data_IF_877348543598
#
_entry.id   IF_877348543598
#
_cell.length_a   1.000
_cell.length_b   1.000
_cell.length_c   1.000
_cell.angle_alpha   90.00
_cell.angle_beta   90.00
_cell.angle_gamma   90.00
#
_symmetry.space_group_name_H-M   'P 1'
#
loop_
_entity.id
_entity.type
_entity.pdbx_description
1 polymer ?
#
# COMPACT_ATOMS: atom_id res chain seq x y z
N UNK A 1 18.57 -85.41 46.72
CA UNK A 1 18.09 -83.22 46.92
C UNK A 1 19.51 -82.62 45.80
N UNK A 2 18.91 -82.37 45.18
CA UNK A 2 20.02 -81.44 44.48
C UNK A 2 19.33 -79.91 43.96
N UNK A 3 19.47 -79.09 44.82
CA UNK A 3 19.43 -77.74 44.80
C UNK A 3 19.87 -76.86 42.98
N UNK A 4 18.75 -76.12 42.54
CA UNK A 4 19.12 -76.12 41.57
C UNK A 4 19.47 -74.24 41.92
N UNK A 5 20.48 -73.34 41.57
CA UNK A 5 20.10 -71.75 41.86
C UNK A 5 19.60 -70.59 40.79
N UNK A 6 18.86 -69.86 41.02
CA UNK A 6 17.69 -69.16 40.75
C UNK A 6 19.01 -67.94 40.04
N UNK A 7 18.98 -67.96 38.80
CA UNK A 7 19.52 -66.72 38.01
C UNK A 7 18.78 -65.71 37.74
N UNK A 8 19.00 -64.68 38.51
CA UNK A 8 18.08 -63.03 38.58
C UNK A 8 18.64 -62.01 37.00
N UNK A 9 18.01 -62.01 36.17
CA UNK A 9 17.80 -61.48 35.51
C UNK A 9 17.49 -59.98 35.14
N UNK A 10 18.27 -59.11 35.56
CA UNK A 10 18.63 -57.64 35.44
C UNK A 10 18.12 -56.85 34.53
N UNK A 11 17.08 -56.56 33.82
CA UNK A 11 16.68 -55.98 33.27
C UNK A 11 17.15 -54.28 33.02
N UNK A 12 17.97 -53.86 32.13
CA UNK A 12 18.41 -52.91 32.09
C UNK A 12 18.02 -51.75 31.62
N UNK A 13 16.70 -50.91 31.57
CA UNK A 13 16.16 -50.19 30.67
C UNK A 13 16.80 -49.09 30.22
N UNK A 14 16.96 -48.90 28.78
CA UNK A 14 17.42 -47.98 28.06
C UNK A 14 16.34 -46.48 28.09
N UNK A 15 16.41 -45.80 28.47
CA UNK A 15 16.00 -44.48 28.59
C UNK A 15 16.72 -43.23 27.29
N UNK A 16 16.00 -43.45 26.41
CA UNK A 16 16.46 -42.67 25.11
C UNK A 16 15.93 -41.10 25.29
N UNK A 17 16.41 -40.36 26.27
CA UNK A 17 16.27 -38.99 26.09
C UNK A 17 16.00 -38.15 24.52
N UNK A 18 15.20 -38.06 24.01
CA UNK A 18 14.69 -37.87 22.73
C UNK A 18 15.16 -35.86 23.06
N UNK A 19 16.08 -35.25 22.31
CA UNK A 19 16.82 -34.02 22.54
C UNK A 19 15.47 -33.04 21.88
N UNK A 20 15.15 -32.00 22.75
CA UNK A 20 13.98 -31.36 21.79
C UNK A 20 14.63 -30.58 20.93
N UNK A 21 13.67 -30.35 19.54
CA UNK A 21 13.91 -29.98 18.22
C UNK A 21 13.97 -28.70 18.26
N UNK A 22 15.17 -27.99 17.95
CA UNK A 22 15.49 -26.55 17.24
C UNK A 22 13.84 -25.65 17.10
N UNK A 23 13.36 -25.05 18.35
CA UNK A 23 12.56 -23.76 17.60
C UNK A 23 12.76 -23.40 16.13
N UNK A 24 12.56 -22.85 15.57
CA UNK A 24 12.79 -21.96 14.42
C UNK A 24 12.60 -21.04 14.83
N UNK A 25 14.10 -19.79 15.05
CA UNK A 25 13.89 -18.80 15.46
C UNK A 25 12.99 -18.11 14.82
N UNK A 26 12.31 -17.33 15.40
CA UNK A 26 11.10 -16.40 15.37
C UNK A 26 11.91 -15.17 14.89
N UNK A 27 12.30 -15.00 13.99
CA UNK A 27 13.28 -13.68 13.25
C UNK A 27 12.92 -12.50 14.09
N UNK A 28 13.77 -11.65 14.92
CA UNK A 28 13.24 -10.28 15.53
C UNK A 28 12.46 -9.60 14.01
N UNK A 29 11.07 -8.82 14.60
CA UNK A 29 10.53 -7.94 14.06
C UNK A 29 12.07 -6.91 12.96
N UNK A 30 11.90 -6.53 11.85
CA UNK A 30 12.55 -6.17 11.12
C UNK A 30 12.66 -4.79 11.20
N UNK A 31 13.71 -3.95 11.74
CA UNK A 31 13.47 -2.55 12.08
C UNK A 31 12.58 -1.93 10.83
N UNK A 32 11.68 -0.86 11.32
CA UNK A 32 10.47 -0.35 10.73
C UNK A 32 11.67 0.18 9.42
N UNK A 33 11.40 0.85 8.22
CA UNK A 33 12.30 1.05 7.16
C UNK A 33 11.23 2.93 7.15
N UNK A 34 12.01 3.87 6.45
CA UNK A 34 11.90 4.87 6.09
C UNK A 34 10.63 4.86 5.15
N UNK A 35 9.20 5.43 5.42
CA UNK A 35 8.49 5.48 4.42
C UNK A 35 8.95 5.86 3.00
N UNK A 36 10.16 6.85 2.61
CA UNK A 36 10.65 7.38 1.68
C UNK A 36 11.41 7.41 2.08
N UNK A 37 12.57 6.84 0.65
CA UNK A 37 13.81 6.86 0.40
C UNK A 37 14.81 7.67 -0.86
N UNK A 38 15.69 8.52 -0.38
CA UNK A 38 16.25 8.87 -1.71
C UNK A 38 16.64 7.74 -2.66
N UNK A 39 17.49 8.10 -3.69
CA UNK A 39 18.36 7.05 -4.25
C UNK A 39 19.60 6.89 -3.95
N UNK A 40 20.40 7.79 -3.22
CA UNK A 40 21.15 7.54 -2.79
C UNK A 40 21.51 6.15 -1.20
N UNK A 41 20.04 6.65 -0.46
CA UNK A 41 19.54 5.66 -0.10
C UNK A 41 19.42 3.85 -0.78
N UNK A 42 18.71 4.28 -1.43
CA UNK A 42 18.28 2.77 -2.25
C UNK A 42 19.89 2.00 -3.00
N UNK A 43 20.45 3.04 -3.24
CA UNK A 43 22.09 2.96 -3.92
C UNK A 43 22.76 2.05 -2.97
N UNK A 44 22.71 2.75 -1.69
CA UNK A 44 23.65 1.70 -0.81
C UNK A 44 23.31 0.55 -0.16
N UNK A 45 21.68 0.18 -0.84
CA UNK A 45 20.88 -0.55 -0.08
C UNK A 45 20.14 -1.99 -0.97
N UNK A 46 20.97 -1.65 -2.52
CA UNK A 46 20.56 -2.48 -3.74
C UNK A 46 20.79 -4.21 -3.63
N UNK A 47 22.13 -4.28 -3.22
CA UNK A 47 22.60 -5.43 -3.20
C UNK A 47 22.17 -6.19 -1.99
N UNK A 48 21.64 -5.72 -1.07
CA UNK A 48 21.14 -6.49 0.45
C UNK A 48 20.44 -7.62 0.20
N UNK A 49 20.75 -8.34 0.84
CA UNK A 49 19.78 -9.91 0.64
C UNK A 49 17.84 -9.83 0.68
N UNK A 50 17.65 -9.19 1.50
CA UNK A 50 16.37 -9.41 1.74
C UNK A 50 15.74 -7.70 1.11
N UNK A 51 16.40 -6.87 0.23
CA UNK A 51 15.94 -6.09 -0.90
C UNK A 51 15.48 -6.43 -1.76
N UNK A 52 14.03 -6.09 -2.15
CA UNK A 52 13.15 -6.22 -3.18
C UNK A 52 12.90 -4.86 -3.75
N UNK A 53 13.19 -4.25 -5.16
CA UNK A 53 12.68 -3.09 -5.47
C UNK A 53 11.72 -3.80 -6.35
N UNK A 54 10.69 -3.00 -6.41
CA UNK A 54 9.44 -3.05 -7.73
C UNK A 54 9.53 -2.03 -7.99
N UNK A 55 8.95 -2.23 -9.15
CA UNK A 55 8.41 -0.83 -10.61
C UNK A 55 7.38 -1.42 -10.74
N UNK A 56 6.36 -0.14 -10.48
CA UNK A 56 4.77 -0.26 -10.43
C UNK A 56 4.51 0.23 -11.98
N UNK A 57 4.45 -0.58 -12.78
CA UNK A 57 4.35 0.05 -14.27
C UNK A 57 3.03 -0.68 -14.76
N UNK A 58 2.76 0.46 -15.73
CA UNK A 58 1.36 0.44 -16.43
C UNK A 58 1.92 -0.70 -17.44
N UNK A 59 2.87 -1.27 -18.20
CA UNK A 59 3.18 -1.64 -19.34
C UNK A 59 4.44 -2.60 -19.26
N UNK A 60 4.12 -3.61 -19.89
CA UNK A 60 5.62 -3.81 -20.03
C UNK A 60 6.86 -3.17 -20.95
N UNK A 61 6.00 -2.82 -22.01
CA UNK A 61 7.59 -1.11 -22.61
C UNK A 61 8.03 -0.50 -21.76
N UNK A 62 7.50 0.55 -20.68
CA UNK A 62 7.10 0.89 -19.68
C UNK A 62 9.18 0.78 -18.48
N UNK A 63 8.37 -0.85 -18.45
CA UNK A 63 9.68 -1.00 -18.09
C UNK A 63 11.05 -1.62 -18.45
N UNK A 64 10.98 -1.89 -19.88
CA UNK A 64 11.57 -2.60 -20.78
C UNK A 64 12.60 -0.77 -21.17
N UNK A 65 11.71 0.15 -21.37
CA UNK A 65 12.15 1.63 -21.69
C UNK A 65 14.02 1.96 -20.83
N UNK A 66 14.04 1.50 -19.41
CA UNK A 66 14.70 1.45 -18.46
C UNK A 66 13.76 1.39 -17.15
N UNK A 67 14.89 0.53 -16.44
CA UNK A 67 14.53 0.58 -14.99
C UNK A 67 15.84 0.30 -13.38
N UNK A 68 15.35 0.63 -12.40
CA UNK A 68 16.32 0.66 -11.57
C UNK A 68 17.12 -0.77 -11.69
N UNK A 69 18.95 -1.01 -11.58
CA UNK A 69 19.28 -2.76 -11.80
C UNK A 69 18.54 -3.43 -10.67
N UNK A 70 17.95 -4.46 -11.31
CA UNK A 70 17.30 -5.64 -10.61
C UNK A 70 16.32 -5.48 -9.99
N UNK A 71 15.57 -4.20 -10.20
CA UNK A 71 13.88 -3.87 -10.12
C UNK A 71 13.39 -4.95 -11.07
N UNK A 72 11.92 -5.49 -10.37
CA UNK A 72 11.10 -6.24 -10.57
C UNK A 72 9.70 -5.51 -11.04
N UNK A 73 9.37 -5.68 -11.97
CA UNK A 73 8.04 -5.22 -12.70
C UNK A 73 6.96 -6.24 -12.40
N UNK A 74 5.84 -5.55 -11.36
CA UNK A 74 4.49 -5.26 -11.17
C UNK A 74 3.77 -4.62 -11.71
N UNK A 75 2.73 -5.40 -12.75
CA UNK A 75 2.05 -4.70 -13.37
C UNK A 75 0.57 -4.60 -13.03
N UNK A 76 0.03 -3.05 -13.16
CA UNK A 76 -0.55 -2.03 -12.74
C UNK A 76 -1.88 -2.95 -12.89
N UNK A 77 -2.40 -3.40 -13.48
CA UNK A 77 -3.55 -4.36 -13.45
C UNK A 77 -4.03 -5.67 -12.25
N UNK A 78 -2.51 -5.95 -11.92
CA UNK A 78 -2.45 -7.21 -10.96
C UNK A 78 -2.51 -6.71 -9.91
N UNK A 79 -2.53 -5.87 -9.22
CA UNK A 79 -3.09 -4.74 -7.82
C UNK A 79 -4.24 -3.93 -7.93
N UNK A 80 -4.66 -3.88 -8.85
CA UNK A 80 -5.54 -2.25 -9.06
C UNK A 80 -6.70 -3.26 -10.35
N UNK A 81 -7.48 -3.96 -10.63
CA UNK A 81 -8.17 -4.57 -11.44
C UNK A 81 -9.45 -3.67 -11.95
N UNK A 82 -10.31 -3.74 -12.61
CA UNK A 82 -11.47 -3.38 -12.55
C UNK A 82 -12.47 -5.06 -12.04
N UNK A 83 -13.35 -4.35 -10.88
CA UNK A 83 -14.30 -5.82 -10.38
C UNK A 83 -15.18 -5.11 -10.09
N UNK A 84 -16.22 -5.78 -10.79
CA UNK A 84 -17.87 -5.71 -10.10
C UNK A 84 -18.30 -4.22 -10.76
N UNK A 85 -17.50 -4.23 -11.92
CA UNK A 85 -17.82 -2.74 -12.86
C UNK A 85 -17.90 -1.37 -12.14
N UNK A 86 -16.50 -1.81 -10.88
CA UNK A 86 -15.73 -0.44 -10.15
C UNK A 86 -14.26 -0.83 -10.95
N UNK A 87 -14.00 0.57 -11.14
CA UNK A 87 -12.30 0.58 -11.24
C UNK A 87 -11.42 0.58 -10.18
N UNK A 88 -9.99 0.18 -10.67
CA UNK A 88 -8.84 0.15 -10.03
C UNK A 88 -9.40 -0.18 -8.42
N UNK A 89 -10.18 -1.77 -8.17
CA UNK A 89 -10.46 -2.04 -7.23
C UNK A 89 -9.06 -2.80 -6.53
N UNK A 90 -9.32 -3.06 -5.20
CA UNK A 90 -8.31 -4.26 -4.59
C UNK A 90 -7.95 -5.17 -5.14
N UNK A 91 -7.55 -5.88 -5.85
CA UNK A 91 -7.63 -7.48 -6.71
C UNK A 91 -7.77 -8.22 -5.42
N UNK A 92 -8.40 -9.41 -5.76
CA UNK A 92 -8.39 -10.61 -4.55
C UNK A 92 -7.18 -11.24 -3.88
N UNK A 93 -7.18 -11.58 -2.50
CA UNK A 93 -6.18 -11.68 -1.93
C UNK A 93 -5.03 -13.06 -2.44
N UNK A 94 -5.88 -13.89 -2.76
CA UNK A 94 -5.14 -15.20 -3.39
C UNK A 94 -4.60 -14.38 -4.98
N UNK A 95 -4.75 -13.95 -5.62
CA UNK A 95 -4.10 -12.68 -6.98
C UNK A 95 -2.66 -11.51 -6.63
N UNK A 96 -2.89 -11.18 -5.26
CA UNK A 96 -2.29 -10.27 -4.59
C UNK A 96 -1.09 -11.07 -4.08
N UNK A 97 -1.47 -12.27 -3.25
CA UNK A 97 -0.52 -13.14 -2.56
C UNK A 97 0.90 -13.50 -3.98
N UNK A 98 0.06 -14.48 -4.72
CA UNK A 98 0.61 -15.05 -6.21
C UNK A 98 1.61 -13.95 -6.93
N UNK A 99 1.14 -13.02 -6.99
CA UNK A 99 1.89 -11.73 -7.81
C UNK A 99 2.79 -11.24 -7.05
N UNK A 100 3.24 -11.37 -5.29
CA UNK A 100 4.03 -10.67 -5.09
C UNK A 100 5.02 -12.21 -4.55
N UNK A 101 4.68 -13.23 -4.34
CA UNK A 101 5.36 -14.84 -5.09
C UNK A 101 6.26 -14.39 -6.44
N UNK A 102 5.29 -14.82 -7.29
CA UNK A 102 5.98 -14.87 -8.66
C UNK A 102 6.71 -13.19 -8.71
N UNK A 103 7.05 -12.13 -8.24
CA UNK A 103 8.28 -11.13 -8.29
C UNK A 103 9.19 -11.93 -6.84
N UNK A 104 8.96 -12.72 -6.67
CA UNK A 104 10.25 -13.29 -5.53
C UNK A 104 10.21 -12.84 -4.46
N UNK A 105 9.15 -11.92 -3.69
CA UNK A 105 8.74 -11.61 -2.42
C UNK A 105 8.90 -12.75 -1.34
N UNK A 106 9.22 -12.76 -0.63
CA UNK A 106 9.26 -13.09 0.65
C UNK A 106 8.28 -12.66 2.36
N UNK A 107 8.37 -13.99 3.20
CA UNK A 107 8.24 -12.75 4.24
C UNK A 107 9.73 -12.74 4.87
N UNK A 108 9.65 -11.28 5.60
CA UNK A 108 10.49 -10.01 6.53
C UNK A 108 11.50 -9.57 5.04
N UNK A 109 11.49 -9.92 3.93
CA UNK A 109 11.79 -8.95 2.77
C UNK A 109 11.22 -7.81 3.32
N UNK A 110 11.84 -6.91 2.82
CA UNK A 110 11.81 -5.28 2.05
C UNK A 110 11.80 -4.80 1.14
N UNK A 111 10.78 -3.99 0.88
CA UNK A 111 10.28 -3.53 -0.94
C UNK A 111 10.72 -1.93 -0.86
N UNK A 112 11.40 -1.97 -2.22
CA UNK A 112 11.31 -0.17 -2.65
C UNK A 112 10.38 -0.19 -3.51
N UNK A 113 9.69 0.73 -3.73
CA UNK A 113 8.68 0.66 -4.80
C UNK A 113 9.01 2.16 -5.67
N UNK A 114 8.44 2.34 -6.72
CA UNK A 114 8.78 3.19 -7.79
C UNK A 114 8.28 2.94 -9.04
N UNK A 115 7.55 4.54 -9.80
CA UNK A 115 6.69 3.79 -11.05
C UNK A 115 6.01 5.72 -10.94
N UNK A 116 4.91 5.52 -12.06
CA UNK A 116 4.41 6.91 -11.88
C UNK A 116 3.04 7.29 -10.47
N UNK A 117 3.06 8.20 -9.86
CA UNK A 117 3.02 8.58 -8.37
C UNK A 117 1.69 8.16 -7.99
N UNK A 118 0.41 7.89 -8.65
CA UNK A 118 -0.53 7.36 -8.64
C UNK A 118 -0.97 5.96 -8.57
N UNK A 119 0.07 5.31 -9.89
CA UNK A 119 0.21 3.45 -9.34
C UNK A 119 1.01 3.37 -8.26
N UNK A 120 2.17 3.79 -8.09
CA UNK A 120 2.64 3.66 -6.72
C UNK A 120 2.44 3.59 -5.53
N UNK A 121 1.53 4.72 -5.32
CA UNK A 121 -0.20 5.06 -4.22
C UNK A 121 -0.62 3.80 -3.98
N UNK A 122 -0.98 3.46 -4.94
CA UNK A 122 -2.12 2.80 -5.37
C UNK A 122 -1.45 0.93 -4.82
N UNK A 123 -0.61 0.89 -5.06
CA UNK A 123 0.32 -0.17 -4.58
C UNK A 123 0.87 -0.34 -3.20
N UNK A 124 1.30 0.88 -2.45
CA UNK A 124 1.80 1.27 -1.80
C UNK A 124 0.15 0.73 -0.12
N UNK A 125 -0.57 1.06 -1.05
CA UNK A 125 -2.14 0.97 0.16
C UNK A 125 -2.36 -0.52 -0.46
N UNK A 126 -2.02 -1.58 -1.26
CA UNK A 126 -2.03 -2.69 -1.16
C UNK A 126 -1.76 -3.62 -0.83
N UNK A 127 -0.06 -3.13 -0.31
CA UNK A 127 1.19 -3.58 0.44
C UNK A 127 1.01 -3.33 1.73
N UNK A 128 0.30 -2.17 2.35
CA UNK A 128 -0.15 -2.16 3.74
C UNK A 128 -1.30 -2.58 4.09
N UNK A 129 -2.19 -3.07 3.34
CA UNK A 129 -3.44 -3.96 3.57
C UNK A 129 -2.81 -5.62 3.47
N UNK A 130 -1.74 -5.90 2.88
CA UNK A 130 -0.81 -6.95 2.83
C UNK A 130 -0.27 -7.19 4.33
N UNK A 131 -0.24 -6.64 4.99
CA UNK A 131 0.23 -6.09 6.25
C UNK A 131 1.98 -6.01 6.15
N UNK A 132 2.48 -5.58 5.31
CA UNK A 132 3.52 -4.96 4.79
C UNK A 132 4.51 -3.57 5.36
N UNK A 133 3.04 -3.17 6.12
CA UNK A 133 3.44 -1.68 7.03
C UNK A 133 4.46 -1.88 7.38
N UNK A 134 5.83 -0.33 7.52
CA UNK A 134 6.65 -0.68 8.22
C UNK A 134 7.70 -1.11 6.97
N UNK A 135 7.51 -2.37 6.15
CA UNK A 135 8.40 -2.66 5.24
C UNK A 135 8.82 -2.15 3.95
N UNK A 136 7.98 -1.49 3.63
CA UNK A 136 8.36 -0.95 2.36
C UNK A 136 8.19 0.84 2.03
N UNK A 137 9.57 0.86 1.25
CA UNK A 137 9.97 2.60 1.06
C UNK A 137 9.28 2.68 -0.46
N UNK A 138 8.92 3.81 -0.54
CA UNK A 138 8.69 4.85 -2.05
C UNK A 138 9.69 5.62 -2.45
N UNK A 139 10.63 5.20 -3.56
CA UNK A 139 11.47 5.99 -4.00
C UNK A 139 11.63 7.37 -4.50
N UNK A 140 12.16 8.45 -3.74
CA UNK A 140 11.59 9.65 -4.02
C UNK A 140 12.17 10.39 -5.22
N UNK A 141 11.22 10.68 -6.17
CA UNK A 141 11.19 11.55 -7.56
C UNK A 141 11.06 10.15 -8.05
N UNK A 142 11.16 8.63 -7.61
CA UNK A 142 10.99 7.70 -9.09
C UNK A 142 12.36 7.55 -9.67
N UNK A 143 11.98 6.94 -11.07
CA UNK A 143 12.87 6.45 -11.66
C UNK A 143 14.08 7.76 -12.61
N UNK A 144 12.84 9.11 -12.67
CA UNK A 144 13.79 9.83 -12.93
C UNK A 144 14.94 10.65 -12.19
N UNK A 145 14.36 10.85 -10.92
CA UNK A 145 15.67 11.73 -10.56
C UNK A 145 16.97 9.94 -9.86
N UNK A 146 16.45 9.06 -9.88
CA UNK A 146 17.65 7.98 -10.01
C UNK A 146 18.58 8.41 -11.40
N UNK A 147 18.03 8.98 -12.29
CA UNK A 147 18.82 8.82 -13.80
C UNK A 147 19.32 10.45 -13.59
N UNK A 148 18.58 11.13 -13.21
CA UNK A 148 19.21 12.89 -13.16
C UNK A 148 20.73 12.70 -12.22
N UNK A 149 20.77 11.73 -10.84
CA UNK A 149 21.64 11.66 -10.41
C UNK A 149 22.75 11.14 -11.03
N UNK A 150 22.69 10.74 -12.73
CA UNK A 150 23.60 9.80 -13.03
C UNK A 150 23.83 8.36 -12.54
N UNK A 151 22.51 8.19 -12.37
CA UNK A 151 22.59 6.18 -12.07
C UNK A 151 22.78 5.56 -13.22
N UNK A 152 23.02 4.70 -13.48
CA UNK A 152 22.87 3.41 -14.05
C UNK A 152 21.36 2.94 -14.46
N UNK A 153 21.02 2.94 -15.18
CA UNK A 153 19.31 2.56 -15.78
C UNK A 153 19.84 0.75 -16.23
N UNK A 154 19.09 -0.38 -16.25
CA UNK A 154 19.03 -1.49 -16.50
C UNK A 154 17.79 -1.87 -17.55
N UNK A 155 17.54 -2.32 -18.66
CA UNK A 155 16.83 -2.80 -19.33
C UNK A 155 16.90 -4.66 -19.66
N UNK A 156 17.77 -5.21 -18.94
CA UNK A 156 17.52 -6.64 -18.34
C UNK A 156 17.19 -7.04 -16.99
N UNK A 157 15.80 -7.89 -17.62
CA UNK A 157 14.95 -8.29 -16.27
C UNK A 157 15.70 -8.96 -15.51
N UNK A 158 15.82 -9.06 -14.46
CA UNK A 158 16.47 -10.03 -13.53
C UNK A 158 15.46 -11.17 -13.55
N UNK A 159 16.64 -12.18 -13.69
CA UNK A 159 16.12 -13.86 -12.77
C UNK A 159 15.73 -13.46 -11.83
N UNK A 160 14.09 -14.02 -11.49
CA UNK A 160 13.46 -14.08 -10.35
C UNK A 160 13.29 -15.61 -10.15
N UNK A 161 13.20 -16.02 -8.70
CA UNK A 161 13.17 -16.93 -8.48
C UNK A 161 11.58 -16.60 -7.48
N UNK A 162 10.19 -17.51 -7.51
CA UNK A 162 9.74 -17.54 -7.16
C UNK A 162 9.51 -17.31 -5.43
N UNK A 163 8.84 -16.34 -5.04
CA UNK A 163 9.35 -16.05 -3.41
C UNK A 163 8.04 -17.28 -2.49
N UNK A 164 8.26 -17.11 -1.56
CA UNK A 164 7.17 -17.81 -0.33
C UNK A 164 6.48 -16.41 0.45
N UNK A 165 5.73 -16.08 0.48
CA UNK A 165 5.20 -14.77 0.73
C UNK A 165 3.41 -15.00 1.37
N UNK A 166 3.52 -14.87 3.14
CA UNK A 166 2.04 -15.04 4.11
C UNK A 166 1.15 -13.75 4.33
N UNK A 167 0.55 -13.17 3.40
CA UNK A 167 -0.42 -12.25 3.72
C UNK A 167 -0.36 -11.82 5.09
N UNK A 168 -0.07 -10.97 5.89
CA UNK A 168 -0.80 -10.41 7.35
C UNK A 168 -1.64 -9.61 6.81
N UNK A 169 -2.64 -10.06 6.51
CA UNK A 169 -3.83 -8.53 6.04
C UNK A 169 -4.43 -7.64 7.72
N UNK A 170 -4.37 -6.53 6.83
CA UNK A 170 -4.62 -5.10 7.69
C UNK A 170 -6.15 -4.70 7.18
N UNK A 171 -7.08 -5.22 7.53
CA UNK A 171 -7.83 -4.75 6.82
C UNK A 171 -8.87 -3.15 7.71
N UNK A 172 -7.88 -2.33 8.37
CA UNK A 172 -7.97 -1.21 8.59
C UNK A 172 -7.68 -0.41 7.83
N UNK A 173 -7.17 -0.99 7.05
CA UNK A 173 -6.53 -0.07 5.44
C UNK A 173 -7.63 0.84 4.48
N UNK A 174 -8.52 -0.65 3.97
CA UNK A 174 -10.10 -0.56 3.63
C UNK A 174 -11.34 0.44 4.74
N UNK A 175 -11.71 1.14 4.25
CA UNK A 175 -13.05 1.50 4.40
C UNK A 175 -14.21 1.13 3.38
N UNK A 176 -15.34 0.36 3.90
CA UNK A 176 -16.04 0.24 2.91
C UNK A 176 -17.19 1.34 2.81
N UNK A 177 -17.98 0.88 1.78
CA UNK A 177 -19.04 2.03 1.80
C UNK A 177 -20.32 2.17 3.06
N UNK A 178 -19.98 0.86 3.71
CA UNK A 178 -21.04 0.96 4.82
C UNK A 178 -20.25 1.60 6.01
N UNK A 179 -19.26 1.36 6.23
CA UNK A 179 -18.20 2.00 7.20
C UNK A 179 -18.14 3.59 6.94
N UNK A 180 -17.80 4.02 5.15
CA UNK A 180 -18.30 5.42 5.02
C UNK A 180 -19.50 5.98 5.79
N UNK A 181 -20.63 5.44 4.98
CA UNK A 181 -22.11 6.25 4.89
C UNK A 181 -22.03 6.11 7.14
N UNK A 182 -21.98 5.21 7.83
CA UNK A 182 -22.03 5.50 8.83
C UNK A 182 -20.96 6.18 9.86
N UNK A 183 -19.91 7.19 9.25
CA UNK A 183 -18.47 7.57 9.79
C UNK A 183 -18.91 9.15 9.22
N UNK A 184 -19.38 9.65 8.23
CA UNK A 184 -19.75 10.90 7.11
C UNK A 184 -19.74 12.23 8.52
N UNK A 185 -20.52 11.79 9.93
CA UNK A 185 -20.31 12.98 11.04
C UNK A 185 -19.87 12.59 12.22
N UNK A 186 -18.83 11.51 12.04
CA UNK A 186 -18.62 11.03 13.16
C UNK A 186 -17.26 12.13 13.36
N UNK A 187 -17.13 11.79 14.87
CA UNK A 187 -16.26 12.49 15.67
C UNK A 187 -14.80 11.69 15.66
N UNK A 188 -13.81 12.62 15.46
CA UNK A 188 -12.36 12.38 15.30
C UNK A 188 -12.45 11.19 13.47
N UNK A 189 -13.12 11.04 12.69
CA UNK A 189 -12.99 10.71 11.37
C UNK A 189 -13.27 12.21 10.57
N UNK A 190 -12.20 11.97 9.74
CA UNK A 190 -12.57 13.26 8.71
C UNK A 190 -11.85 12.53 7.17
N UNK A 191 -12.93 12.47 6.43
CA UNK A 191 -13.29 12.10 4.88
C UNK A 191 -12.64 13.25 4.45
N UNK A 192 -12.08 13.21 3.22
CA UNK A 192 -11.08 13.64 2.61
C UNK A 192 -11.26 13.05 0.94
N UNK A 193 -11.47 14.32 0.07
CA UNK A 193 -11.86 14.23 -1.64
C UNK A 193 -10.48 14.32 -2.01
N UNK A 194 -9.84 13.85 -2.84
CA UNK A 194 -9.17 14.18 -3.63
C UNK A 194 -9.03 14.42 -4.88
N UNK A 195 -10.32 14.51 -5.16
CA UNK A 195 -10.88 15.01 -6.59
C UNK A 195 -10.20 16.29 -6.75
N UNK A 196 -10.32 17.09 -7.97
CA UNK A 196 -10.44 18.65 -8.40
C UNK A 196 -11.19 19.06 -8.45
N UNK A 197 -11.34 20.77 -7.62
CA UNK A 197 -12.89 21.31 -6.85
C UNK A 197 -14.27 21.03 -7.99
N UNK A 198 -14.02 20.91 -8.99
CA UNK A 198 -15.34 21.19 -9.97
C UNK A 198 -15.81 19.77 -9.71
N UNK A 199 -15.31 18.72 -10.04
CA UNK A 199 -16.06 17.41 -9.50
C UNK A 199 -16.56 17.34 -7.35
N UNK A 200 -15.46 17.92 -6.91
CA UNK A 200 -15.66 17.95 -5.53
C UNK A 200 -17.70 18.68 -4.98
N UNK A 201 -17.07 20.37 -5.71
CA UNK A 201 -18.24 21.11 -5.60
C UNK A 201 -19.37 20.94 -6.45
N UNK A 202 -19.31 19.81 -7.57
CA UNK A 202 -20.66 19.77 -8.07
C UNK A 202 -20.92 20.00 -9.60
N UNK A 203 -20.04 21.01 -9.96
CA UNK A 203 -20.27 21.87 -11.20
C UNK A 203 -20.14 20.69 -12.34
N UNK A 204 -19.54 19.47 -11.88
CA UNK A 204 -19.27 18.21 -12.64
C UNK A 204 -19.71 16.99 -12.46
N UNK A 205 -20.18 16.08 -12.92
CA UNK A 205 -20.55 14.42 -12.30
C UNK A 205 -19.30 14.29 -12.89
N UNK A 206 -18.15 14.44 -13.97
CA UNK A 206 -17.39 13.81 -14.60
C UNK A 206 -18.10 12.43 -15.24
N UNK A 207 -17.23 11.15 -15.10
CA UNK A 207 -18.33 9.96 -15.75
C UNK A 207 -19.01 9.27 -14.71
N UNK A 208 -18.85 9.76 -13.23
CA UNK A 208 -20.19 9.51 -12.16
C UNK A 208 -21.85 9.51 -12.60
N UNK A 209 -22.62 8.71 -12.34
CA UNK A 209 -23.82 8.74 -12.16
C UNK A 209 -24.05 10.63 -11.65
N UNK A 210 -23.66 10.81 -10.59
CA UNK A 210 -24.40 12.17 -9.47
C UNK A 210 -23.19 12.71 -9.60
N UNK A 211 -23.72 14.28 -9.62
CA UNK A 211 -21.96 15.73 -8.99
C UNK A 211 -22.49 15.26 -7.69
N UNK A 212 -21.26 16.20 -7.49
CA UNK A 212 -20.94 16.68 -5.58
C UNK A 212 -20.16 15.34 -5.30
N UNK A 213 -20.32 15.75 -3.36
CA UNK A 213 -19.38 14.73 -2.80
C UNK A 213 -20.47 14.00 -1.95
N UNK A 214 -19.38 13.17 -0.75
CA UNK A 214 -19.78 12.91 0.08
C UNK A 214 -20.07 13.60 1.28
N UNK A 215 -20.95 13.66 1.94
CA UNK A 215 -20.94 14.21 3.47
C UNK A 215 -20.60 14.68 4.14
N UNK A 216 -20.01 15.90 4.64
CA UNK A 216 -18.85 15.94 5.79
C UNK A 216 -16.88 15.89 5.23
N UNK A 217 -17.36 15.17 3.72
CA UNK A 217 -16.04 15.47 3.56
C UNK A 217 -15.12 16.60 3.20
N UNK A 218 -14.23 17.00 3.29
CA UNK A 218 -13.09 18.13 2.88
C UNK A 218 -12.10 17.87 1.42
N UNK A 219 -11.96 18.75 0.71
CA UNK A 219 -11.65 18.30 -0.47
C UNK A 219 -9.94 19.06 -0.17
N UNK A 220 -8.58 17.94 -0.61
CA UNK A 220 -7.46 18.01 -0.67
C UNK A 220 -7.04 17.75 -2.11
N UNK A 221 -7.39 18.63 -3.43
CA UNK A 221 -7.03 17.58 -4.45
C UNK A 221 -5.60 16.96 -4.48
N UNK A 222 -5.84 16.36 -5.22
CA UNK A 222 -4.58 15.16 -5.35
C UNK A 222 -3.51 16.35 -6.39
N UNK A 223 -3.47 17.18 -6.90
CA UNK A 223 -2.77 18.15 -8.02
C UNK A 223 -1.87 18.69 -6.70
N UNK A 224 -2.61 18.96 -5.45
CA UNK A 224 -1.45 19.74 -4.41
C UNK A 224 -0.80 19.01 -3.30
N UNK A 225 -0.70 17.50 -3.72
CA UNK A 225 -0.10 16.57 -3.25
C UNK A 225 1.34 16.88 -3.67
N UNK A 226 2.17 16.75 -4.81
CA UNK A 226 3.01 16.58 -5.39
C UNK A 226 3.49 18.01 -5.91
N UNK A 227 4.60 18.17 -5.88
CA UNK A 227 5.92 18.84 -6.39
C UNK A 227 6.70 18.70 -7.74
N UNK A 228 7.70 19.74 -7.95
CA UNK A 228 8.62 18.85 -8.87
C UNK A 228 8.70 17.18 -9.15
N UNK A 229 8.59 16.55 -10.39
CA UNK A 229 9.52 15.28 -10.27
C UNK A 229 8.49 14.65 -9.75
N UNK A 230 7.27 14.93 -9.93
CA UNK A 230 6.09 14.22 -9.10
C UNK A 230 6.50 13.37 -7.71
N UNK A 231 7.28 14.13 -7.37
CA UNK A 231 7.56 14.25 -5.74
C UNK A 231 6.57 14.53 -4.74
N UNK A 232 6.10 13.96 -3.65
CA UNK A 232 5.38 13.98 -2.33
C UNK A 232 5.71 15.81 -1.99
N UNK A 233 5.03 16.46 -1.51
CA UNK A 233 5.52 17.88 -1.07
C UNK A 233 6.43 17.26 0.21
N UNK A 234 6.94 18.36 0.87
CA UNK A 234 7.19 18.52 1.87
C UNK A 234 6.72 18.18 3.13
N UNK A 235 6.82 17.49 4.74
CA UNK A 235 5.97 17.19 5.31
C UNK A 235 5.17 18.79 6.21
N UNK A 236 5.65 19.90 6.06
CA UNK A 236 5.33 20.94 6.44
C UNK A 236 4.03 21.73 5.46
N UNK A 237 4.51 21.50 4.26
CA UNK A 237 3.73 21.38 3.32
C UNK A 237 2.14 20.68 3.09
N UNK A 238 2.39 19.45 2.81
CA UNK A 238 1.35 18.42 3.66
C UNK A 238 0.46 18.87 4.59
N UNK A 239 1.21 19.23 5.66
CA UNK A 239 0.28 19.56 7.21
C UNK A 239 -0.36 20.62 7.31
N UNK A 240 -0.04 21.60 6.19
CA UNK A 240 -0.57 22.75 6.10
C UNK A 240 -2.08 22.57 5.62
N UNK A 241 -1.92 21.43 4.44
CA UNK A 241 -3.06 21.11 3.93
C UNK A 241 -4.07 20.36 4.31
N UNK A 242 -3.74 19.42 4.97
CA UNK A 242 -4.48 18.59 5.87
C UNK A 242 -4.98 19.02 7.05
N UNK A 243 -4.39 20.00 7.70
CA UNK A 243 -4.91 21.18 9.23
C UNK A 243 -6.29 22.14 8.52
N UNK A 244 -5.61 22.77 7.30
CA UNK A 244 -6.97 23.82 6.24
C UNK A 244 -8.11 23.39 5.49
N UNK A 245 -8.03 21.16 5.35
CA UNK A 245 -8.87 20.39 6.14
C UNK A 245 -9.92 20.19 6.97
N UNK A 246 -9.29 20.55 7.79
CA UNK A 246 -9.52 20.44 9.36
C UNK A 246 -9.20 19.49 10.12
N UNK A 247 -8.60 18.68 9.65
CA UNK A 247 -7.51 17.18 10.19
C UNK A 247 -6.74 17.65 11.45
N UNK A 248 -7.41 16.59 12.45
CA UNK A 248 -6.77 16.80 13.77
C UNK A 248 -5.44 15.69 14.36
N UNK A 249 -4.49 15.76 14.85
CA UNK A 249 -3.87 14.90 15.48
C UNK A 249 -5.06 13.77 16.31
N UNK A 250 -4.54 12.48 15.65
CA UNK A 250 -5.48 11.30 16.42
C UNK A 250 -6.48 10.94 15.19
N UNK A 251 -6.77 11.71 14.69
CA UNK A 251 -8.17 11.64 13.38
C UNK A 251 -7.98 10.70 12.32
N UNK A 252 -8.48 9.91 12.57
CA UNK A 252 -8.95 8.62 11.22
C UNK A 252 -9.03 9.30 9.85
N UNK A 253 -8.25 9.22 9.45
CA UNK A 253 -8.58 9.84 7.93
C UNK A 253 -8.93 8.97 6.85
N UNK A 254 -9.91 9.46 6.02
CA UNK A 254 -10.64 8.38 5.07
C UNK A 254 -10.38 8.85 3.93
N UNK A 255 -9.22 8.99 2.82
CA UNK A 255 -9.55 9.27 1.22
C UNK A 255 -10.57 8.36 0.27
N UNK A 256 -11.05 9.44 -0.94
CA UNK A 256 -11.81 8.99 -1.86
C UNK A 256 -11.39 9.80 -2.74
N UNK A 257 -11.87 9.26 -4.29
CA UNK A 257 -11.70 9.93 -5.27
C UNK A 257 -12.53 9.82 -6.25
N UNK A 258 -12.30 9.63 -7.62
CA UNK A 258 -13.18 8.98 -8.78
C UNK A 258 -13.49 7.56 -8.49
N UNK A 259 -12.12 6.81 -8.02
CA UNK A 259 -11.74 5.60 -8.79
C UNK A 259 -10.71 4.74 -7.69
N UNK A 260 -10.77 5.61 -6.53
CA UNK A 260 -9.34 4.92 -5.69
C UNK A 260 -8.03 5.60 -6.16
N UNK A 261 -7.85 6.19 -7.40
CA UNK A 261 -6.27 5.90 -8.00
C UNK A 261 -5.76 7.41 -6.94
N UNK A 262 -6.61 8.78 -7.24
CA UNK A 262 -6.00 10.05 -6.74
C UNK A 262 -5.72 9.86 -5.17
N UNK A 263 -7.49 9.17 -4.75
CA UNK A 263 -7.24 8.61 -3.09
C UNK A 263 -6.17 7.94 -2.50
N UNK A 264 -5.46 7.19 -3.07
CA UNK A 264 -3.74 6.41 -2.54
C UNK A 264 -2.80 7.42 -2.70
N UNK A 265 -2.57 9.00 -3.43
CA UNK A 265 -1.86 9.55 -3.13
C UNK A 265 -1.83 10.66 -2.01
N UNK A 266 -3.52 10.61 -1.94
CA UNK A 266 -4.09 11.67 -0.39
C UNK A 266 -3.72 10.61 0.51
N UNK A 267 -4.15 9.17 0.73
CA UNK A 267 -3.64 8.35 1.60
C UNK A 267 -2.08 7.88 2.09
N UNK A 268 -1.52 7.99 0.99
CA UNK A 268 -0.26 8.19 1.37
C UNK A 268 0.54 9.34 1.91
N UNK A 269 0.50 10.91 1.37
CA UNK A 269 0.13 11.52 2.22
C UNK A 269 -0.11 12.06 3.68
N UNK A 270 -1.22 11.40 4.01
CA UNK A 270 -1.57 10.92 5.53
C UNK A 270 -0.55 10.29 5.99
N UNK A 271 -0.46 9.26 5.49
CA UNK A 271 0.44 7.91 5.91
C UNK A 271 1.94 9.13 6.69
N UNK A 272 2.24 9.24 5.79
CA UNK A 272 3.81 10.43 5.66
C UNK A 272 3.80 11.22 6.91
N UNK A 273 2.43 11.43 6.90
CA UNK A 273 2.14 12.68 8.57
C UNK A 273 1.64 12.15 9.19
N UNK A 274 2.23 10.45 9.71
CA UNK A 274 1.67 9.65 10.39
C UNK A 274 0.58 9.37 10.91
N UNK A 275 -0.69 10.00 10.24
CA UNK A 275 -2.13 9.93 10.83
C UNK A 275 -2.33 8.01 10.25
N UNK A 276 -3.29 8.00 11.40
CA UNK A 276 -4.53 7.02 11.00
C UNK A 276 -5.40 6.96 9.54
N UNK A 277 -4.30 6.08 8.61
CA UNK A 277 -4.88 6.37 7.35
C UNK A 277 -5.92 5.04 6.47
N UNK A 278 -6.69 5.24 6.28
CA UNK A 278 -7.99 4.59 5.50
C UNK A 278 -8.25 4.71 4.22
N UNK A 279 -8.30 4.18 2.65
CA UNK A 279 -9.20 4.45 1.75
C UNK A 279 -10.32 3.74 1.55
N UNK A 280 -11.35 4.66 1.28
CA UNK A 280 -12.49 3.96 0.57
C UNK A 280 -12.20 3.58 -0.83
N UNK A 281 -12.18 2.63 -1.03
CA UNK A 281 -11.74 1.68 -2.66
C UNK A 281 -12.86 2.63 -3.46
N UNK A 282 -13.98 1.74 -3.12
CA UNK A 282 -14.84 2.09 -3.85
C UNK A 282 -14.80 3.16 -4.70
N UNK A 283 -14.61 4.71 -3.55
CA UNK A 283 -14.73 6.05 -3.66
C UNK A 283 -16.21 6.29 -4.42
N UNK A 284 -16.10 7.50 -5.06
CA UNK A 284 -17.42 8.23 -5.58
C UNK A 284 -17.96 7.71 -6.52
N UNK A 285 -17.27 6.62 -7.38
CA UNK A 285 -17.65 5.69 -8.57
C UNK A 285 -18.56 4.33 -7.89
N UNK A 286 -18.30 3.98 -6.66
CA UNK A 286 -19.55 2.78 -5.70
C UNK A 286 -20.38 4.07 -5.27
N UNK A 287 -20.07 5.03 -4.56
CA UNK A 287 -20.89 6.02 -3.72
C UNK A 287 -22.09 6.56 -5.03
N UNK A 288 -22.12 7.23 -5.91
CA UNK A 288 -22.67 7.57 -6.74
C UNK A 288 -23.81 6.98 -7.57
N UNK A 289 -23.47 5.56 -7.47
CA UNK A 289 -24.56 4.73 -7.78
C UNK A 289 -25.61 3.80 -6.79
N UNK A 290 -25.56 4.41 -5.73
CA UNK A 290 -26.37 4.26 -4.56
C UNK A 290 -27.00 5.46 -4.46
N UNK A 291 -28.39 5.21 -5.04
CA UNK A 291 -28.95 6.20 -5.01
C UNK A 291 -29.83 6.79 -3.39
N UNK A 292 -29.84 5.89 -2.84
CA UNK A 292 -30.23 5.91 -1.12
C UNK A 292 -29.17 6.40 -0.48
N UNK A 293 -27.80 6.88 -1.02
CA UNK A 293 -26.59 7.81 -0.38
C UNK A 293 -26.36 9.67 -0.74
N UNK A 294 -26.77 10.31 0.18
CA UNK A 294 -26.94 11.45 0.21
C UNK A 294 -25.73 11.91 -0.31
N UNK A 295 -25.90 12.85 -1.64
CA UNK A 295 -24.36 13.90 -2.10
C UNK A 295 -24.68 15.53 -1.88
N UNK A 296 -23.96 16.16 -1.58
CA UNK A 296 -23.34 17.36 -1.45
C UNK A 296 -23.21 17.88 -2.59
N UNK A 297 -24.17 18.63 -3.02
CA UNK A 297 -23.64 19.81 -4.04
C UNK A 297 -23.93 21.22 -3.88
N UNK A 298 -22.63 21.83 -4.04
CA UNK A 298 -22.45 23.58 -3.36
C UNK A 298 -22.92 24.37 -4.64
N UNK A 299 -23.94 25.16 -3.86
CA UNK A 299 -24.70 25.82 -4.62
C UNK A 299 -23.78 26.92 -5.44
N UNK A 300 -24.03 27.13 -6.91
CA UNK A 300 -23.15 27.82 -7.35
C UNK A 300 -22.87 29.42 -7.07
N UNK A 301 -22.08 29.83 -6.75
CA UNK A 301 -21.95 31.24 -6.26
C UNK A 301 -22.06 32.53 -7.63
N UNK A 302 -23.15 32.44 -7.94
CA UNK A 302 -23.66 33.68 -8.87
C UNK A 302 -22.95 34.78 -8.78
N UNK A 303 -21.90 35.59 -9.91
CA UNK A 303 -21.18 35.80 -9.72
C UNK A 303 -21.38 37.00 -9.29
#
# INVERSE_FOLDING_TARGET
>A
MIRVPLLAATALALVSALAPSPTPAQGRPSAAVPLVVTGDWLAKHLTDARQVVIHAASTRPEYDAGHVPGARLLPFATYAPTLEGLSSQMAPLAQLDSALEAVGVNDGDRLVIYGQPLQVARLLVTLDYLGLKGRVSVLDGGIDAWRDAGRTISREAPAVTRGSFTPNVDASVIADIGWVSQNTSASGVRILDARAPEFYLGYSPGQMPRAGHIPGAANIPFSQLTGELTQLRDEPKLSRLFAAAGVKQGDTVVTYCHIGMQASLLYFAARRLGYNARIFDGSFEEWSKKAELPVVVEAEKKP
#
